data_IF_541281613337
#
_entry.id   IF_541281613337
#
_cell.length_a   1.000
_cell.length_b   1.000
_cell.length_c   1.000
_cell.angle_alpha   90.00
_cell.angle_beta   90.00
_cell.angle_gamma   90.00
#
_symmetry.space_group_name_H-M   'P 1'
#
loop_
_entity.id
_entity.type
_entity.pdbx_description
1 polymer ?
#
# COMPACT_ATOMS: atom_id res chain seq x y z
N UNK A 1 -38.43 -28.56 -25.97
CA UNK A 1 -37.38 -28.32 -26.78
C UNK A 1 -37.47 -26.42 -26.34
N UNK A 2 -36.33 -26.11 -25.82
CA UNK A 2 -36.13 -24.46 -25.59
C UNK A 2 -36.11 -23.76 -27.23
N UNK A 3 -36.16 -22.95 -27.04
CA UNK A 3 -36.48 -22.05 -28.58
C UNK A 3 -34.45 -21.40 -28.45
N UNK A 4 -33.81 -21.49 -29.52
CA UNK A 4 -32.38 -21.21 -29.76
C UNK A 4 -32.39 -19.81 -29.24
N UNK A 5 -33.61 -18.62 -28.80
CA UNK A 5 -33.78 -17.47 -28.53
C UNK A 5 -33.46 -17.16 -26.69
N UNK A 6 -34.16 -18.30 -26.74
CA UNK A 6 -34.25 -18.36 -25.38
C UNK A 6 -33.23 -18.80 -24.18
N UNK A 7 -32.05 -19.47 -25.15
CA UNK A 7 -30.44 -19.70 -24.31
C UNK A 7 -29.76 -18.64 -24.72
N UNK A 8 -29.54 -17.71 -25.98
CA UNK A 8 -29.04 -16.78 -25.79
C UNK A 8 -29.39 -15.56 -25.15
N UNK A 9 -30.80 -15.66 -24.39
CA UNK A 9 -31.07 -14.63 -23.39
C UNK A 9 -30.62 -14.84 -21.71
N UNK A 10 -30.21 -16.16 -21.89
CA UNK A 10 -29.62 -16.80 -20.42
C UNK A 10 -28.31 -16.48 -20.14
N UNK A 11 -27.70 -16.82 -21.55
CA UNK A 11 -26.22 -16.54 -21.11
C UNK A 11 -25.59 -14.66 -20.81
N UNK A 12 -26.51 -14.24 -21.81
CA UNK A 12 -26.26 -12.24 -21.62
C UNK A 12 -26.60 -12.47 -20.22
N UNK A 13 -27.58 -12.69 -19.48
CA UNK A 13 -27.64 -12.15 -18.14
C UNK A 13 -26.78 -12.65 -16.52
N UNK A 14 -25.97 -13.88 -17.03
CA UNK A 14 -25.21 -14.59 -16.30
C UNK A 14 -23.83 -13.52 -16.24
N UNK A 15 -23.14 -12.71 -17.40
CA UNK A 15 -22.22 -11.28 -17.13
C UNK A 15 -22.43 -10.58 -16.88
N UNK A 16 -23.66 -9.86 -15.72
CA UNK A 16 -23.77 -8.63 -15.34
C UNK A 16 -24.26 -8.67 -13.75
N UNK A 17 -23.27 -9.35 -13.42
CA UNK A 17 -23.70 -9.07 -11.45
C UNK A 17 -22.00 -9.42 -10.91
N UNK A 18 -21.13 -8.92 -11.79
CA UNK A 18 -19.64 -9.11 -11.23
C UNK A 18 -19.41 -7.86 -11.24
N UNK A 19 -20.14 -6.73 -10.28
CA UNK A 19 -19.35 -5.39 -9.77
C UNK A 19 -18.39 -6.03 -8.90
N UNK A 20 -17.31 -6.40 -9.08
CA UNK A 20 -16.23 -6.62 -7.74
C UNK A 20 -16.12 -4.84 -7.24
N UNK A 21 -16.46 -5.15 -6.05
CA UNK A 21 -15.96 -3.90 -5.35
C UNK A 21 -14.87 -3.66 -5.76
N UNK A 22 -14.58 -2.09 -5.92
CA UNK A 22 -13.68 -0.97 -6.03
C UNK A 22 -12.13 -1.35 -5.89
N UNK A 23 -11.61 -2.56 -6.07
CA UNK A 23 -10.45 -2.75 -5.27
C UNK A 23 -9.33 -1.57 -5.74
N UNK A 24 -8.64 -0.76 -5.09
CA UNK A 24 -7.99 -0.20 -4.84
C UNK A 24 -6.53 -0.68 -5.78
N UNK A 25 -6.32 -1.98 -6.00
CA UNK A 25 -5.73 -2.43 -7.02
C UNK A 25 -6.25 -2.06 -8.95
N UNK A 26 -6.97 -2.00 -8.64
CA UNK A 26 -7.68 -1.23 -10.44
C UNK A 26 -6.36 0.34 -10.44
N UNK A 27 -6.44 1.03 -9.30
CA UNK A 27 -5.87 2.46 -9.34
C UNK A 27 -4.39 1.88 -9.86
N UNK A 28 -3.64 1.48 -9.53
CA UNK A 28 -2.07 1.33 -9.48
C UNK A 28 -2.14 0.56 -10.43
N UNK A 29 -2.72 -0.59 -11.18
CA UNK A 29 -2.30 -1.15 -12.62
C UNK A 29 -2.74 -0.37 -13.58
N UNK A 30 -3.82 0.44 -13.35
CA UNK A 30 -4.29 1.47 -13.79
C UNK A 30 -3.01 2.52 -14.43
N UNK A 31 -2.45 3.12 -13.14
CA UNK A 31 -1.44 4.08 -13.01
C UNK A 31 -0.34 3.37 -14.02
N UNK A 32 -0.31 1.67 -13.46
CA UNK A 32 1.07 1.30 -14.48
C UNK A 32 1.12 1.08 -16.03
N UNK A 33 -0.38 1.31 -16.42
CA UNK A 33 -0.75 0.55 -17.76
C UNK A 33 -0.73 2.22 -18.53
N UNK A 34 -1.19 3.20 -18.07
CA UNK A 34 -1.37 4.72 -18.67
C UNK A 34 0.79 5.16 -18.33
N UNK A 35 1.26 4.38 -17.89
CA UNK A 35 2.81 5.31 -17.55
C UNK A 35 2.86 6.23 -16.61
N UNK A 36 1.73 6.48 -15.95
CA UNK A 36 1.90 7.18 -14.42
C UNK A 36 2.27 6.96 -13.52
N UNK A 37 3.87 6.80 -13.84
CA UNK A 37 4.53 5.83 -12.36
C UNK A 37 4.27 7.14 -11.58
N UNK A 38 4.31 8.31 -11.45
CA UNK A 38 4.20 8.97 -10.02
C UNK A 38 2.54 8.89 -9.61
N UNK A 39 1.94 8.89 -10.32
CA UNK A 39 0.51 7.99 -9.57
C UNK A 39 0.61 6.89 -8.99
N UNK A 40 1.35 5.82 -9.95
CA UNK A 40 1.43 4.46 -9.42
C UNK A 40 2.35 4.49 -7.93
N UNK A 41 3.44 4.90 -7.83
CA UNK A 41 4.43 4.97 -6.56
C UNK A 41 3.43 5.97 -5.59
N UNK A 42 2.42 6.69 -5.79
CA UNK A 42 1.66 7.80 -4.80
C UNK A 42 0.68 6.47 -4.20
N UNK A 43 0.11 5.64 -5.09
CA UNK A 43 -0.68 4.23 -4.57
C UNK A 43 -0.58 3.59 -3.91
N UNK A 44 0.84 3.00 -4.68
CA UNK A 44 1.67 1.58 -3.93
C UNK A 44 2.37 2.47 -2.44
N UNK A 45 2.69 3.52 -2.31
CA UNK A 45 2.94 4.08 -1.17
C UNK A 45 1.98 4.28 0.10
N UNK A 46 0.39 4.44 -0.39
CA UNK A 46 -0.81 4.56 0.33
C UNK A 46 -1.13 3.31 0.33
N UNK A 47 -0.67 1.90 0.11
CA UNK A 47 -1.29 0.95 0.35
C UNK A 47 -0.44 0.50 1.48
N UNK A 48 0.58 0.97 1.83
CA UNK A 48 1.27 0.62 3.06
C UNK A 48 1.32 2.20 3.81
N UNK A 49 0.07 1.66 4.95
CA UNK A 49 -0.12 2.54 6.22
C UNK A 49 0.52 1.32 6.76
N UNK A 50 1.65 2.32 7.34
CA UNK A 50 2.32 2.08 9.50
C UNK A 50 1.92 2.45 10.28
N UNK A 51 0.88 3.55 10.02
CA UNK A 51 0.85 4.67 11.23
C UNK A 51 0.39 4.02 12.46
N UNK A 52 -0.33 2.96 12.88
CA UNK A 52 -0.78 1.55 13.92
C UNK A 52 0.49 1.72 14.94
N UNK A 53 1.23 0.96 13.88
CA UNK A 53 2.46 0.29 14.25
C UNK A 53 3.60 1.24 14.74
N UNK A 54 3.47 2.72 13.87
CA UNK A 54 4.57 3.78 14.52
C UNK A 54 3.90 4.13 15.45
N UNK A 55 2.28 4.35 15.89
CA UNK A 55 2.31 5.12 17.08
C UNK A 55 1.98 3.88 18.06
N UNK A 56 2.34 2.51 18.11
CA UNK A 56 2.20 1.77 19.34
C UNK A 56 3.65 1.73 19.72
N UNK A 57 5.02 2.18 18.33
CA UNK A 57 6.44 1.93 18.98
C UNK A 57 6.06 3.49 19.73
N UNK A 58 5.97 4.62 19.65
CA UNK A 58 5.69 6.09 20.19
C UNK A 58 4.68 5.95 21.45
N UNK A 59 3.87 4.82 21.56
CA UNK A 59 3.29 5.20 23.14
C UNK A 59 4.11 4.16 23.90
N UNK A 60 4.73 3.36 23.48
CA UNK A 60 5.67 2.30 24.34
C UNK A 60 6.58 3.07 25.52
N UNK A 61 6.01 2.48 27.02
CA UNK A 61 5.98 3.19 27.90
C UNK A 61 6.48 2.32 28.56
N UNK A 62 7.60 2.48 29.99
CA UNK A 62 8.19 1.52 30.97
C UNK A 62 6.82 1.09 31.94
N UNK A 63 6.78 -0.48 31.74
CA UNK A 63 5.46 -0.65 33.24
C UNK A 63 5.68 -0.43 35.02
N UNK A 64 6.88 -0.18 35.18
CA UNK A 64 7.24 -0.12 36.45
C UNK A 64 8.27 0.35 36.97
N UNK A 65 8.86 0.35 38.56
CA UNK A 65 9.72 0.98 38.89
C UNK A 65 11.28 -0.17 38.39
N UNK A 66 12.21 1.52 37.51
CA UNK A 66 13.49 1.00 37.09
C UNK A 66 13.50 -0.49 35.55
N UNK A 67 12.00 -0.11 35.23
CA UNK A 67 11.85 -0.74 33.68
C UNK A 67 12.26 0.52 32.61
N UNK A 68 12.92 -0.74 31.26
CA UNK A 68 13.01 0.03 30.39
C UNK A 68 12.52 -0.05 29.15
N UNK A 69 12.21 0.72 28.05
CA UNK A 69 11.72 0.39 26.59
C UNK A 69 12.20 0.61 25.84
N UNK A 70 12.33 -0.14 24.92
CA UNK A 70 13.26 0.05 23.41
C UNK A 70 11.86 -0.61 22.43
N UNK A 71 11.97 0.12 21.42
CA UNK A 71 10.93 0.03 20.38
C UNK A 71 11.44 1.17 19.29
N UNK A 72 11.80 -0.32 18.33
CA UNK A 72 11.99 0.15 16.65
C UNK A 72 10.86 -0.43 15.81
N UNK A 73 10.48 0.65 14.52
CA UNK A 73 9.99 -0.20 13.44
C UNK A 73 10.03 1.04 12.30
N UNK A 74 9.94 0.67 11.31
CA UNK A 74 10.53 1.43 10.10
C UNK A 74 10.30 0.23 8.89
N UNK A 75 10.06 0.96 8.08
CA UNK A 75 10.13 0.66 6.50
C UNK A 75 10.74 1.68 5.21
N UNK A 76 11.39 0.84 4.10
CA UNK A 76 12.00 1.09 3.11
C UNK A 76 11.19 0.66 2.15
N UNK A 77 10.86 1.43 1.08
CA UNK A 77 10.48 1.06 -0.22
C UNK A 77 11.57 1.97 -1.26
N UNK A 78 11.96 0.79 -2.03
CA UNK A 78 12.32 1.38 -3.22
C UNK A 78 11.86 1.13 -4.72
N UNK A 79 11.53 1.95 -6.04
CA UNK A 79 10.74 1.54 -7.00
C UNK A 79 12.15 2.00 -7.77
N UNK A 80 12.03 1.36 -8.84
CA UNK A 80 12.58 1.45 -10.32
C UNK A 80 12.01 1.28 -11.42
N UNK A 81 11.65 2.10 -12.21
CA UNK A 81 11.77 1.74 -13.79
C UNK A 81 12.34 1.95 -14.73
N UNK A 82 12.31 1.86 -15.87
CA UNK A 82 12.80 1.90 -17.36
C UNK A 82 11.76 1.88 -18.55
N UNK A 83 11.08 2.90 -18.90
CA UNK A 83 10.18 2.87 -20.09
C UNK A 83 11.07 3.32 -20.92
N UNK A 84 11.18 2.50 -22.41
CA UNK A 84 12.11 2.86 -23.30
C UNK A 84 13.23 3.80 -23.11
N UNK A 85 14.37 3.40 -22.20
CA UNK A 85 15.27 3.68 -22.09
C UNK A 85 15.11 5.33 -20.88
N UNK A 86 14.13 6.01 -20.56
CA UNK A 86 14.03 6.66 -19.39
C UNK A 86 14.27 5.49 -17.96
N UNK A 87 14.82 6.00 -17.30
CA UNK A 87 14.71 5.48 -16.11
C UNK A 87 14.54 6.37 -14.72
N UNK A 88 13.62 5.62 -13.65
CA UNK A 88 13.31 6.59 -13.20
C UNK A 88 13.99 5.79 -11.61
N UNK A 89 14.15 6.27 -10.38
CA UNK A 89 14.45 5.68 -9.16
C UNK A 89 13.67 6.40 -7.67
N UNK A 90 13.34 6.22 -7.10
CA UNK A 90 12.51 6.57 -5.83
C UNK A 90 12.74 5.95 -4.81
N UNK A 91 13.23 6.06 -3.52
CA UNK A 91 12.98 5.63 -2.10
C UNK A 91 12.32 6.51 -1.72
N UNK A 92 11.46 5.74 -0.78
CA UNK A 92 10.45 6.09 0.43
C UNK A 92 10.99 5.43 1.65
N UNK A 93 11.43 5.77 2.73
CA UNK A 93 11.52 5.16 3.76
C UNK A 93 11.46 5.91 5.47
N UNK A 94 10.42 5.09 5.94
CA UNK A 94 10.43 6.13 7.47
C UNK A 94 11.02 4.91 8.67
N UNK A 95 11.55 5.70 9.52
CA UNK A 95 11.62 5.14 11.00
C UNK A 95 11.38 5.63 12.09
N UNK A 96 10.48 5.01 12.96
CA UNK A 96 10.60 5.43 14.54
C UNK A 96 11.28 5.08 15.34
N UNK A 97 11.83 5.04 16.23
CA UNK A 97 12.98 4.87 17.63
C UNK A 97 12.08 5.73 18.70
N UNK A 98 11.93 5.25 19.71
CA UNK A 98 11.21 4.72 21.04
C UNK A 98 12.55 4.37 22.09
N UNK A 99 13.20 5.27 22.72
CA UNK A 99 14.42 4.35 23.57
C UNK A 99 13.67 5.48 25.29
N UNK A 100 12.84 4.67 26.16
CA UNK A 100 12.58 4.99 27.47
C UNK A 100 11.94 6.32 27.34
N UNK A 101 11.05 6.57 26.16
CA UNK A 101 10.11 7.88 25.82
C UNK A 101 10.80 9.12 24.76
N UNK A 102 12.11 8.74 24.96
CA UNK A 102 12.66 9.75 23.65
C UNK A 102 12.24 9.28 22.76
N UNK A 103 11.73 9.90 21.77
CA UNK A 103 10.62 9.52 20.12
C UNK A 103 11.67 9.93 19.25
N UNK A 104 12.26 9.80 18.51
CA UNK A 104 12.92 10.09 16.88
C UNK A 104 12.21 9.25 16.10
N UNK A 105 12.44 10.41 15.08
CA UNK A 105 11.86 10.19 13.69
C UNK A 105 12.67 10.44 12.40
N UNK A 106 12.93 9.70 11.77
CA UNK A 106 13.76 9.36 10.76
C UNK A 106 12.92 9.09 9.54
N UNK A 107 13.32 10.29 8.44
CA UNK A 107 13.08 9.94 6.90
C UNK A 107 14.08 9.00 6.35
N UNK A 108 14.09 7.99 5.19
CA UNK A 108 15.07 6.94 4.87
C UNK A 108 14.86 7.12 3.35
N UNK A 109 15.87 7.14 2.81
CA UNK A 109 16.48 7.52 1.57
C UNK A 109 16.66 6.07 0.71
#
# INVERSE_FOLDING_TARGET
MLNLTTVFMLVGLIFVAVQGAPSQENDIAVAAANGDWSAFQKLLSQGFDFGEQFEAIKNLQPQGPGSHVYGEAGYRIHTSSNVNGQKSEQKIGRKVVNNNGNVEVYELD
#
